data_IF_916917968855
#
_entry.id   IF_916917968855
#
_cell.length_a   1.000
_cell.length_b   1.000
_cell.length_c   1.000
_cell.angle_alpha   90.00
_cell.angle_beta   90.00
_cell.angle_gamma   90.00
#
_symmetry.space_group_name_H-M   'P 1'
#
loop_
_entity.id
_entity.type
_entity.pdbx_description
1 polymer ?
#
# COMPACT_ATOMS: atom_id res chain seq x y z
N UNK A 1 1.80 -15.43 8.88
CA UNK A 1 1.13 -14.10 9.61
C UNK A 1 2.04 -13.10 9.68
N UNK A 2 3.42 -13.63 9.32
CA UNK A 2 4.17 -11.90 9.34
C UNK A 2 4.98 -11.31 8.25
N UNK A 3 4.59 -11.92 7.00
CA UNK A 3 4.82 -11.54 6.04
C UNK A 3 3.58 -9.96 5.77
N UNK A 4 2.37 -10.03 5.76
CA UNK A 4 1.06 -9.02 5.83
C UNK A 4 2.04 -7.80 6.36
N UNK A 5 2.44 -7.90 7.58
CA UNK A 5 2.82 -6.46 8.48
C UNK A 5 3.99 -5.92 7.11
N UNK A 6 5.09 -6.93 6.70
CA UNK A 6 6.00 -6.62 5.92
C UNK A 6 5.43 -5.94 4.75
N UNK A 7 4.70 -6.82 3.69
CA UNK A 7 4.54 -6.08 2.74
C UNK A 7 3.42 -4.84 2.48
N UNK A 8 2.72 -4.66 3.59
CA UNK A 8 1.83 -3.44 3.90
C UNK A 8 2.60 -2.60 4.09
N UNK A 9 3.85 -2.13 4.81
CA UNK A 9 5.00 -1.25 4.66
C UNK A 9 5.53 -1.56 3.51
N UNK A 10 5.98 -2.40 2.44
CA UNK A 10 6.86 -1.89 0.92
C UNK A 10 5.76 -1.62 0.33
N UNK A 11 4.51 -1.87 0.21
CA UNK A 11 3.72 -1.32 -0.65
C UNK A 11 3.05 0.20 0.19
N UNK A 12 3.04 0.60 1.10
CA UNK A 12 2.82 1.73 1.50
C UNK A 12 3.75 2.91 1.06
N UNK A 13 5.24 2.31 1.24
CA UNK A 13 6.29 2.86 1.16
C UNK A 13 6.43 3.15 -0.53
N UNK A 14 6.13 2.23 -0.92
CA UNK A 14 5.86 2.41 -2.46
C UNK A 14 4.97 3.24 -3.22
N UNK A 15 4.47 3.31 -2.75
CA UNK A 15 2.83 4.47 -3.03
C UNK A 15 3.53 5.86 -2.66
N UNK A 16 3.93 6.16 -1.38
CA UNK A 16 4.39 6.84 -1.51
C UNK A 16 5.82 7.77 -1.84
N UNK A 17 6.47 6.63 -2.60
CA UNK A 17 7.13 7.44 -3.27
C UNK A 17 7.27 7.58 -4.89
N UNK A 18 6.06 7.31 -5.83
CA UNK A 18 5.00 8.11 -7.01
C UNK A 18 4.87 6.72 -7.65
N UNK A 19 4.49 5.48 -6.75
CA UNK A 19 4.56 4.06 -7.64
C UNK A 19 2.98 4.12 -8.30
N UNK A 20 2.99 4.18 -9.68
CA UNK A 20 1.69 4.45 -10.37
C UNK A 20 0.68 2.66 -10.15
N UNK A 21 1.87 1.46 -10.11
CA UNK A 21 1.12 -0.06 -10.29
C UNK A 21 1.35 -0.37 -8.79
N UNK A 22 0.57 -1.18 -8.05
CA UNK A 22 1.24 -2.35 -7.01
C UNK A 22 0.85 -3.51 -8.10
N UNK A 23 1.66 -4.68 -7.80
CA UNK A 23 1.43 -6.26 -7.69
C UNK A 23 1.39 -6.88 -6.98
N UNK A 24 0.17 -6.98 -6.31
CA UNK A 24 0.26 -8.01 -5.33
C UNK A 24 -0.72 -9.62 -5.34
N UNK A 25 -0.85 -10.17 -4.99
CA UNK A 25 -1.73 -11.53 -4.32
C UNK A 25 -2.68 -10.63 -3.62
N UNK A 26 -2.89 -10.34 -2.43
CA UNK A 26 -3.75 -9.94 -1.71
C UNK A 26 -4.25 -8.64 -1.94
N UNK A 27 -5.34 -8.43 -2.26
CA UNK A 27 -6.03 -6.95 -3.11
C UNK A 27 -6.59 -6.63 -1.97
N UNK A 28 -7.29 -7.06 -0.56
CA UNK A 28 -7.98 -6.21 -0.10
C UNK A 28 -6.82 -5.17 0.65
N UNK A 29 -5.83 -5.80 1.47
CA UNK A 29 -4.89 -5.24 2.14
C UNK A 29 -3.88 -3.86 1.29
N UNK A 30 -3.99 -4.17 0.31
CA UNK A 30 -3.17 -3.49 -1.06
C UNK A 30 -4.17 -2.05 -1.20
N UNK A 31 -5.82 -2.49 -1.68
CA UNK A 31 -6.79 -1.31 -0.96
C UNK A 31 -6.71 -1.00 -0.12
N UNK A 32 -6.28 -0.88 1.15
CA UNK A 32 -6.27 -0.48 2.73
C UNK A 32 -4.99 0.65 2.44
N UNK A 33 -3.71 -0.12 2.08
CA UNK A 33 -2.66 0.87 1.63
C UNK A 33 -2.67 1.76 1.18
N UNK A 34 -3.44 1.76 -0.21
CA UNK A 34 -3.59 3.02 -1.29
C UNK A 34 -4.75 3.92 -0.42
N UNK A 35 -6.20 3.42 0.08
CA UNK A 35 -6.72 4.61 0.92
C UNK A 35 -5.96 5.48 2.01
N UNK A 36 -5.24 4.44 2.74
CA UNK A 36 -4.17 5.00 3.69
C UNK A 36 -3.74 6.39 3.37
N UNK A 37 -2.77 6.02 1.89
CA UNK A 37 -1.84 7.10 1.66
C UNK A 37 -2.69 7.99 0.84
N UNK A 38 -3.84 7.86 -0.48
CA UNK A 38 -4.49 9.00 -0.34
C UNK A 38 -4.84 9.94 0.56
N UNK A 39 -5.40 9.33 1.98
CA UNK A 39 -5.95 10.19 2.69
C UNK A 39 -4.82 10.93 3.27
N UNK A 40 -3.74 10.32 3.46
CA UNK A 40 -2.42 11.19 3.87
C UNK A 40 -2.23 12.54 2.71
N UNK A 41 -1.96 12.29 1.90
CA UNK A 41 -1.47 13.35 0.30
C UNK A 41 -3.13 13.87 0.32
N UNK A 42 -4.21 13.79 0.88
CA UNK A 42 -5.05 15.02 1.28
C UNK A 42 -5.55 15.26 -0.32
N UNK A 43 -5.78 14.04 -0.72
CA UNK A 43 -6.66 14.35 -1.95
C UNK A 43 -7.62 13.57 -1.49
#
# INVERSE_FOLDING_TARGET
EEALNGTTVLNTFALLHGADILRVHDVKEAMECVRMVEALKGK
#
